data_IF_926622718418
#
_entry.id   IF_926622718418
#
_cell.length_a   1.000
_cell.length_b   1.000
_cell.length_c   1.000
_cell.angle_alpha   90.00
_cell.angle_beta   90.00
_cell.angle_gamma   90.00
#
_symmetry.space_group_name_H-M   'P 1'
#
loop_
_entity.id
_entity.type
_entity.pdbx_description
1 polymer ?
#
# COMPACT_ATOMS: atom_id res chain seq x y z
N UNK A 1 24.17 -11.36 -8.32
CA UNK A 1 24.04 -13.10 -6.92
C UNK A 1 22.69 -12.26 -6.40
N UNK A 2 21.97 -13.58 -5.85
CA UNK A 2 20.94 -13.02 -4.81
C UNK A 2 21.42 -13.30 -3.73
N UNK A 3 20.77 -12.69 -2.56
CA UNK A 3 21.28 -12.80 -1.01
C UNK A 3 22.68 -11.48 -0.68
N UNK A 4 22.66 -10.85 -1.96
CA UNK A 4 23.76 -9.65 -1.21
C UNK A 4 23.10 -8.30 -1.28
N UNK A 5 22.07 -8.19 -1.37
CA UNK A 5 21.36 -6.48 -0.68
C UNK A 5 19.97 -7.22 -0.78
N UNK A 6 19.41 -7.24 0.53
CA UNK A 6 18.16 -7.06 0.88
C UNK A 6 17.24 -6.32 0.45
N UNK A 7 17.45 -4.93 -0.30
CA UNK A 7 16.72 -4.13 -0.85
C UNK A 7 16.28 -4.46 -2.39
N UNK A 8 17.68 -4.96 -3.50
CA UNK A 8 17.18 -5.34 -4.36
C UNK A 8 16.58 -6.53 -4.61
N UNK A 9 16.65 -7.67 -3.87
CA UNK A 9 16.48 -8.61 -3.29
C UNK A 9 15.11 -8.40 -3.05
N UNK A 10 14.19 -8.15 -2.14
CA UNK A 10 12.93 -7.68 -2.03
C UNK A 10 12.24 -6.89 -3.78
N UNK A 11 13.12 -5.85 -3.88
CA UNK A 11 12.46 -5.53 -4.78
C UNK A 11 11.65 -6.44 -6.31
N UNK A 12 12.63 -7.90 -6.19
CA UNK A 12 11.51 -9.10 -6.95
C UNK A 12 10.75 -9.44 -6.58
N UNK A 13 10.31 -9.27 -5.62
CA UNK A 13 9.05 -9.47 -4.75
C UNK A 13 7.79 -8.48 -5.02
N UNK A 14 8.30 -7.16 -5.98
CA UNK A 14 7.13 -6.24 -6.38
C UNK A 14 6.11 -6.88 -6.99
N UNK A 15 4.61 -7.27 -7.29
CA UNK A 15 4.11 -7.66 -8.31
C UNK A 15 4.82 -8.88 -9.20
N UNK A 16 5.27 -9.57 -8.69
CA UNK A 16 5.87 -10.55 -9.03
C UNK A 16 5.17 -11.89 -9.11
N UNK A 17 4.32 -12.51 -9.81
CA UNK A 17 3.52 -13.72 -9.50
C UNK A 17 4.21 -15.43 -9.45
N UNK A 18 5.17 -15.41 -10.12
CA UNK A 18 5.92 -16.01 -9.24
C UNK A 18 6.49 -16.10 -7.84
N UNK A 19 6.46 -15.25 -7.14
CA UNK A 19 6.61 -15.20 -5.43
C UNK A 19 5.66 -14.96 -4.45
N UNK A 20 4.01 -14.64 -5.46
CA UNK A 20 3.13 -14.43 -4.69
C UNK A 20 2.70 -15.05 -4.11
N UNK A 21 1.68 -15.17 -2.57
CA UNK A 21 0.80 -15.82 -2.68
C UNK A 21 -0.74 -15.43 -1.87
N UNK A 22 -0.55 -14.02 -2.93
CA UNK A 22 -2.28 -13.28 -2.85
C UNK A 22 -2.04 -12.58 -4.14
N UNK A 23 -3.47 -12.50 -4.65
CA UNK A 23 -3.63 -11.61 -5.57
C UNK A 23 -4.85 -10.47 -5.29
N UNK A 24 -3.96 -8.66 -5.41
CA UNK A 24 -4.81 -7.48 -5.05
C UNK A 24 -5.35 -7.22 -6.02
N UNK A 25 -6.84 -7.47 -6.24
CA UNK A 25 -7.51 -6.62 -7.26
C UNK A 25 -8.04 -5.17 -6.71
N UNK A 26 -7.50 -4.17 -8.03
CA UNK A 26 -7.63 -3.26 -7.61
C UNK A 26 -8.48 -2.43 -8.70
N UNK A 27 -9.75 -1.32 -8.71
CA UNK A 27 -10.00 -0.63 -9.86
C UNK A 27 -11.34 -1.96 -10.59
N UNK A 28 -11.64 -1.71 -12.19
CA UNK A 28 -12.29 -2.29 -12.33
C UNK A 28 -11.58 -3.70 -13.00
N UNK A 29 -11.52 -4.56 -12.77
CA UNK A 29 -10.60 -5.61 -13.18
C UNK A 29 -9.30 -5.61 -13.44
N UNK A 30 -8.24 -4.77 -12.53
CA UNK A 30 -6.68 -5.00 -12.35
C UNK A 30 -6.47 -5.83 -11.35
N UNK A 31 -4.95 -6.07 -11.29
CA UNK A 31 -4.23 -6.86 -10.43
C UNK A 31 -3.13 -6.89 -10.30
N UNK A 32 -2.40 -6.73 -8.72
CA UNK A 32 -1.22 -7.01 -8.25
C UNK A 32 -1.02 -8.28 -7.60
N UNK A 33 0.05 -8.73 -8.07
CA UNK A 33 0.80 -9.82 -7.02
C UNK A 33 1.74 -9.48 -5.49
N UNK A 34 1.17 -10.23 -4.52
CA UNK A 34 2.00 -9.83 -2.97
C UNK A 34 2.34 -11.13 -2.19
N UNK A 35 2.84 -10.81 -1.07
CA UNK A 35 3.02 -12.30 -0.38
C UNK A 35 2.73 -11.53 0.95
N UNK A 36 1.14 -12.36 1.53
CA UNK A 36 0.58 -12.30 2.52
C UNK A 36 1.54 -11.89 4.11
N UNK A 37 2.48 -12.28 4.48
CA UNK A 37 3.07 -12.11 5.08
C UNK A 37 4.90 -10.65 5.30
N UNK A 38 4.60 -10.47 4.18
CA UNK A 38 5.50 -9.21 4.28
C UNK A 38 4.18 -8.21 4.42
N UNK A 39 3.07 -8.17 3.53
CA UNK A 39 1.61 -6.99 3.52
C UNK A 39 1.04 -6.80 4.85
N UNK A 40 1.41 -7.98 5.75
CA UNK A 40 0.89 -7.98 7.33
C UNK A 40 1.80 -7.47 8.32
N UNK A 41 2.99 -8.15 8.53
CA UNK A 41 3.92 -7.56 9.27
C UNK A 41 4.32 -6.06 8.86
N UNK A 42 4.40 -5.10 7.58
CA UNK A 42 4.11 -3.98 7.32
C UNK A 42 2.98 -3.32 7.66
N UNK A 43 1.87 -3.68 7.62
CA UNK A 43 0.74 -2.58 8.28
C UNK A 43 -0.47 -3.40 8.91
N UNK A 44 -0.99 -2.93 9.92
CA UNK A 44 -1.55 -3.79 10.89
C UNK A 44 -3.55 -3.94 10.26
N UNK A 45 -3.68 -2.77 8.86
CA UNK A 45 -4.42 -3.36 8.59
C UNK A 45 -4.23 -4.31 7.65
N UNK A 46 -3.25 -4.66 7.09
CA UNK A 46 -3.52 -5.73 5.90
C UNK A 46 -3.02 -7.19 6.83
N UNK A 47 -2.52 -7.16 8.10
CA UNK A 47 -2.50 -7.96 9.24
C UNK A 47 -4.03 -8.27 9.47
N UNK A 48 -4.83 -7.25 9.86
CA UNK A 48 -5.82 -7.59 10.59
C UNK A 48 -7.21 -7.87 9.26
N UNK A 49 -6.90 -7.59 8.08
CA UNK A 49 -7.62 -7.81 6.91
C UNK A 49 -7.10 -9.82 6.34
N UNK A 50 -5.41 -10.01 6.61
CA UNK A 50 -5.15 -11.19 6.39
C UNK A 50 -4.64 -12.38 6.79
N UNK A 51 -4.83 -12.05 8.62
CA UNK A 51 -4.63 -13.41 9.53
C UNK A 51 -6.15 -12.53 10.59
N UNK A 52 -7.10 -12.37 10.30
CA UNK A 52 -8.27 -12.00 11.22
C UNK A 52 -9.26 -13.66 11.65
N UNK A 53 -8.79 -14.46 10.72
CA UNK A 53 -9.47 -16.12 10.87
C UNK A 53 -10.95 -15.89 10.44
N UNK A 54 -11.30 -15.14 9.29
CA UNK A 54 -12.52 -14.90 8.51
C UNK A 54 -11.98 -15.48 7.27
N UNK A 55 -12.75 -14.90 6.15
CA UNK A 55 -12.71 -16.15 5.02
C UNK A 55 -11.86 -15.26 3.93
N UNK A 56 -11.18 -14.12 4.08
CA UNK A 56 -9.75 -13.36 3.81
C UNK A 56 -8.40 -14.08 3.80
N UNK A 57 -8.76 -14.46 4.99
CA UNK A 57 -7.14 -15.18 5.88
C UNK A 57 -6.97 -16.57 5.02
N UNK A 58 -8.17 -17.44 4.45
CA UNK A 58 -7.74 -18.54 3.78
C UNK A 58 -8.12 -18.30 2.29
N UNK A 59 -8.20 -16.59 1.75
CA UNK A 59 -8.18 -16.47 0.26
C UNK A 59 -6.97 -16.17 -0.06
N UNK A 60 -6.79 -16.58 -1.41
CA UNK A 60 -5.91 -16.11 -2.49
C UNK A 60 -5.77 -14.80 -2.61
N UNK A 61 -7.11 -14.36 -2.58
CA UNK A 61 -7.60 -12.87 -3.28
C UNK A 61 -7.86 -11.69 -2.08
N UNK A 62 -7.68 -10.35 -2.44
CA UNK A 62 -8.57 -9.49 -2.12
C UNK A 62 -9.03 -8.18 -2.89
N UNK A 63 -9.51 -7.59 -2.66
CA UNK A 63 -9.94 -6.36 -3.05
C UNK A 63 -9.89 -4.93 -2.52
N UNK A 64 -9.68 -4.16 -3.42
CA UNK A 64 -9.61 -2.42 -3.16
C UNK A 64 -10.18 -2.23 -4.34
N UNK A 65 -11.39 -2.04 -4.75
CA UNK A 65 -12.09 -1.65 -5.48
C UNK A 65 -11.57 0.62 -6.08
N UNK A 66 -11.74 0.94 -4.85
CA UNK A 66 -11.32 2.23 -4.74
C UNK A 66 -9.95 3.23 -5.16
N UNK A 67 -8.84 2.14 -4.66
CA UNK A 67 -7.88 2.44 -4.95
C UNK A 67 -7.16 2.45 -6.50
N UNK A 68 -6.92 3.34 -6.74
CA UNK A 68 -6.47 3.76 -8.25
C UNK A 68 -4.89 3.27 -8.13
N UNK A 69 -4.12 2.69 -10.19
CA UNK A 69 -2.98 2.46 -10.03
C UNK A 69 -2.15 2.90 -9.35
N UNK A 70 -1.85 4.21 -9.44
CA UNK A 70 -0.68 5.10 -8.86
C UNK A 70 -0.51 4.92 -7.31
N UNK A 71 -2.11 5.15 -6.62
CA UNK A 71 -1.81 4.42 -5.01
C UNK A 71 -1.38 3.05 -4.24
N UNK A 72 -2.05 2.36 -5.54
CA UNK A 72 -1.29 1.16 -5.05
C UNK A 72 0.01 0.75 -5.17
N UNK A 73 0.42 1.22 -6.56
CA UNK A 73 2.06 1.37 -6.86
C UNK A 73 3.10 1.82 -5.57
N UNK A 74 2.40 3.39 -5.21
CA UNK A 74 3.32 3.75 -3.87
C UNK A 74 3.10 2.68 -2.52
N UNK A 75 1.93 2.21 -2.38
CA UNK A 75 1.58 1.31 -0.85
C UNK A 75 2.70 -0.11 -1.28
N UNK A 76 2.50 -0.78 -2.55
CA UNK A 76 3.46 -1.93 -2.72
C UNK A 76 5.04 -1.47 -2.86
N UNK A 77 5.59 -0.32 -2.93
CA UNK A 77 7.09 0.11 -3.11
C UNK A 77 7.01 0.01 -1.80
N UNK A 78 6.05 0.99 -1.31
CA UNK A 78 6.84 1.40 0.62
C UNK A 78 6.74 0.15 1.28
N UNK A 79 5.62 -1.05 1.19
CA UNK A 79 5.59 -2.15 2.00
C UNK A 79 6.71 -2.44 1.99
N UNK A 80 7.12 -3.04 0.26
CA UNK A 80 8.57 -3.78 0.17
C UNK A 80 9.98 -3.26 0.33
N UNK A 81 10.14 -1.81 -0.10
CA UNK A 81 11.40 -0.97 -0.17
C UNK A 81 11.31 -0.27 1.15
N UNK A 82 10.77 0.15 2.04
CA UNK A 82 10.48 0.50 3.31
C UNK A 82 11.19 2.36 2.77
N UNK A 83 10.45 2.95 1.79
CA UNK A 83 10.94 3.91 0.88
C UNK A 83 9.99 4.17 -0.32
N UNK A 84 9.63 5.31 -0.46
CA UNK A 84 9.11 5.51 -1.73
C UNK A 84 10.07 6.03 -2.60
N UNK A 85 9.86 6.10 -4.07
CA UNK A 85 10.88 6.58 -4.84
C UNK A 85 10.69 7.96 -5.32
N UNK A 86 11.61 9.27 -5.32
CA UNK A 86 11.18 10.03 -5.84
C UNK A 86 10.86 10.31 -7.12
N UNK A 87 10.40 9.89 -8.15
CA UNK A 87 9.81 9.44 -8.92
C UNK A 87 8.38 10.02 -8.83
N UNK A 88 7.89 9.05 -7.41
CA UNK A 88 6.26 9.51 -7.12
C UNK A 88 6.05 10.09 -6.42
N UNK A 89 7.19 10.94 -6.19
CA UNK A 89 6.85 12.22 -5.41
C UNK A 89 6.55 13.62 -5.62
N UNK A 90 7.55 13.48 -7.15
CA UNK A 90 7.64 14.95 -7.98
C UNK A 90 6.34 14.69 -8.89
N UNK A 91 5.71 13.57 -9.10
CA UNK A 91 4.46 13.99 -9.62
C UNK A 91 3.04 14.59 -8.87
N UNK A 92 2.52 13.84 -7.66
CA UNK A 92 1.36 14.07 -7.00
C UNK A 92 1.46 14.78 -5.67
N UNK A 93 2.60 13.74 -4.62
CA UNK A 93 2.21 14.10 -3.31
C UNK A 93 3.02 15.42 -2.88
N UNK A 94 2.60 16.38 -2.94
CA UNK A 94 2.86 18.04 -2.48
C UNK A 94 3.25 18.03 -0.77
N UNK A 95 3.38 16.68 -0.03
CA UNK A 95 3.63 15.84 1.33
C UNK A 95 4.27 15.76 2.18
N UNK A 96 5.31 15.02 1.07
CA UNK A 96 6.40 14.43 0.79
C UNK A 96 7.68 15.05 1.83
N UNK A 97 8.43 14.96 2.57
CA UNK A 97 9.47 15.97 3.09
C UNK A 97 10.66 14.76 3.50
N UNK A 98 11.62 14.93 2.91
CA UNK A 98 12.81 14.21 2.83
C UNK A 98 13.46 13.97 4.43
N UNK A 99 13.80 12.76 4.38
CA UNK A 99 14.30 12.48 5.95
C UNK A 99 12.75 12.82 7.10
N UNK A 100 11.77 12.75 6.72
CA UNK A 100 10.67 12.19 7.39
C UNK A 100 10.00 10.62 7.51
N UNK A 101 9.92 9.95 8.75
CA UNK A 101 9.36 8.73 8.83
C UNK A 101 7.68 8.72 8.58
N UNK A 102 7.48 8.07 7.41
CA UNK A 102 6.07 8.58 7.17
C UNK A 102 5.91 6.46 7.83
N UNK A 103 4.53 6.17 8.35
CA UNK A 103 4.44 4.99 8.62
C UNK A 103 3.48 4.30 7.19
N UNK A 104 2.99 3.35 6.88
CA UNK A 104 2.78 3.04 5.96
C UNK A 104 1.33 3.04 6.39
N UNK A 105 0.62 2.87 7.34
CA UNK A 105 -0.76 3.37 7.69
C UNK A 105 -0.84 4.78 7.26
N UNK A 106 -0.06 5.52 7.73
CA UNK A 106 -0.20 7.14 7.20
C UNK A 106 -0.40 7.29 5.19
N UNK A 107 0.33 6.24 4.81
CA UNK A 107 0.28 6.37 3.18
C UNK A 107 -1.10 5.59 3.20
N UNK A 108 -1.36 4.79 3.71
CA UNK A 108 -2.74 4.41 3.33
C UNK A 108 -3.75 5.18 3.62
N UNK A 109 -4.04 5.73 4.89
CA UNK A 109 -4.63 6.56 5.58
C UNK A 109 -5.00 8.17 4.40
N UNK A 110 -3.82 8.22 4.08
CA UNK A 110 -3.82 9.67 3.08
C UNK A 110 -4.57 9.01 1.90
N UNK A 111 -3.89 7.73 0.95
CA UNK A 111 -4.84 6.84 -0.06
C UNK A 111 -6.33 6.81 -0.35
N UNK A 112 -6.52 6.21 0.95
CA UNK A 112 -8.02 5.94 1.06
C UNK A 112 -8.49 6.62 2.28
N UNK A 113 -8.08 8.23 2.19
CA UNK A 113 -8.83 9.40 2.83
C UNK A 113 -9.83 8.87 4.09
N UNK A 114 -9.10 7.86 5.13
CA UNK A 114 -9.34 7.23 6.35
C UNK A 114 -8.90 8.37 7.63
N UNK A 115 -8.22 9.11 7.22
CA UNK A 115 -8.04 10.22 8.25
C UNK A 115 -9.03 10.87 8.89
N UNK A 116 -10.01 10.90 10.27
CA UNK A 116 -10.82 11.68 10.60
C UNK A 116 -10.08 13.26 11.16
N UNK A 117 -9.00 13.22 11.29
CA UNK A 117 -8.27 14.50 11.42
C UNK A 117 -7.13 14.85 10.79
N UNK A 118 -7.15 15.86 10.17
CA UNK A 118 -6.26 16.89 9.29
C UNK A 118 -5.05 16.96 10.30
N UNK A 119 -3.42 16.47 9.45
CA UNK A 119 -2.28 16.99 10.06
C UNK A 119 -2.72 18.52 9.76
N UNK A 120 -1.77 18.94 10.57
CA UNK A 120 -1.75 20.88 10.28
C UNK A 120 -1.02 21.10 9.34
N UNK A 121 -0.65 20.10 8.74
CA UNK A 121 0.25 20.69 7.63
C UNK A 121 0.03 20.33 5.99
N UNK A 122 -1.12 19.50 5.73
CA UNK A 122 -1.70 18.80 4.79
C UNK A 122 -2.46 19.71 3.78
N UNK A 123 -2.30 20.10 2.78
CA UNK A 123 -3.30 20.95 2.17
C UNK A 123 -4.19 20.07 1.75
N UNK A 124 -5.77 21.08 1.59
CA UNK A 124 -7.05 20.19 1.85
C UNK A 124 -7.45 19.59 0.42
N UNK A 125 -6.55 19.45 -0.52
CA UNK A 125 -6.67 19.30 -1.80
C UNK A 125 -6.96 17.47 -1.72
N UNK A 126 -6.92 16.76 -0.58
CA UNK A 126 -6.16 15.26 -0.81
C UNK A 126 -7.32 14.30 0.24
N UNK A 127 -8.42 14.55 0.11
CA UNK A 127 -9.31 13.99 1.23
C UNK A 127 -10.87 13.24 0.31
N UNK A 128 -9.84 12.32 -0.33
CA UNK A 128 -11.17 11.02 -1.25
C UNK A 128 -11.63 10.79 0.16
N UNK A 129 -13.10 10.93 0.28
CA UNK A 129 -13.80 10.17 1.15
C UNK A 129 -14.90 8.73 0.54
N UNK A 130 -13.75 8.14 1.38
CA UNK A 130 -14.63 6.74 1.25
C UNK A 130 -15.14 6.36 2.75
N UNK A 131 -16.44 6.03 2.62
CA UNK A 131 -17.48 6.50 4.60
C UNK A 131 -18.13 7.57 4.38
N UNK A 132 -18.61 8.22 3.59
CA UNK A 132 -20.04 8.48 3.93
C UNK A 132 -21.25 7.94 2.49
N UNK A 133 -21.54 6.76 2.72
CA UNK A 133 -22.96 5.90 2.42
C UNK A 133 -24.20 7.27 2.17
N UNK A 134 -24.80 7.69 0.88
CA UNK A 134 -25.59 7.66 0.61
C UNK A 134 -25.90 7.25 -0.94
#
# INVERSE_FOLDING_TARGET
MRGYSLKKDLRLLINNPKYSDIEILYEVRKKLYGCKAILAVRSEVFNGLLYNGMKESYANKITFPNINSFGIEIIMEYIYMGSIKEEFLTNQLSFYTEGEEYDVNLVIDNIEGLREVPVSSTPEVIYVKLYTSK
#
